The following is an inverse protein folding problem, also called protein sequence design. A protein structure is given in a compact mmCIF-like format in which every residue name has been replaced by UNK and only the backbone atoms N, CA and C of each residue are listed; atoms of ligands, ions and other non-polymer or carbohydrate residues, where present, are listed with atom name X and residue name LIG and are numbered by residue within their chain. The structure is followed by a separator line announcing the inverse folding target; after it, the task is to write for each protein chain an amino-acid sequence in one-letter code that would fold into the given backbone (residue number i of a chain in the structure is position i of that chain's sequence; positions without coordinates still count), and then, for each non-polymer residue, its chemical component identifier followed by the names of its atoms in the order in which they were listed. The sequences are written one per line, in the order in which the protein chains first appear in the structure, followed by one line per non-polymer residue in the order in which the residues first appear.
data_IF_452116169465
#
_entry.id   IF_452116169465
#
_cell.length_a   1.000
_cell.length_b   1.000
_cell.length_c   1.000
_cell.angle_alpha   90.00
_cell.angle_beta   90.00
_cell.angle_gamma   90.00
#
_symmetry.space_group_name_H-M   'P 1'
#
loop_
_entity.id
_entity.type
_entity.pdbx_description
1 polymer ?
#
# COMPACT_ATOMS: atom_id res chain seq x y z
N UNK A 1 -3.30 -24.57 -11.64
CA UNK A 1 -3.75 -24.68 -10.03
C UNK A 1 -4.79 -23.32 -10.04
N UNK A 2 -5.98 -23.43 -8.99
CA UNK A 2 -6.83 -22.60 -9.01
C UNK A 2 -5.98 -21.44 -7.71
N UNK A 3 -6.66 -19.97 -8.27
CA UNK A 3 -6.32 -19.01 -7.12
C UNK A 3 -5.72 -19.24 -5.95
N UNK A 4 -7.24 -19.88 -5.29
CA UNK A 4 -7.03 -19.79 -3.75
C UNK A 4 -6.01 -20.62 -3.43
N UNK A 5 -5.42 -21.98 -3.91
CA UNK A 5 -5.04 -22.98 -4.05
C UNK A 5 -3.39 -22.36 -3.71
N UNK A 6 -3.03 -21.08 -4.44
CA UNK A 6 -1.41 -20.65 -4.46
C UNK A 6 -1.50 -20.41 -2.80
N UNK A 7 -2.52 -20.51 -1.67
CA UNK A 7 -2.54 -19.61 -0.47
C UNK A 7 -2.49 -20.77 0.05
N UNK A 8 -1.75 -21.81 1.02
CA UNK A 8 -1.43 -22.96 1.27
C UNK A 8 -2.04 -22.70 3.80
N UNK A 9 -1.68 -21.74 3.65
CA UNK A 9 -2.54 -20.93 5.12
C UNK A 9 -3.74 -21.24 4.84
N UNK A 10 -4.22 -21.28 4.14
CA UNK A 10 -5.90 -21.21 3.83
C UNK A 10 -6.73 -22.11 4.00
N UNK A 11 -5.71 -23.51 4.19
CA UNK A 11 -6.22 -24.93 4.87
C UNK A 11 -6.37 -25.08 6.18
N UNK A 12 -6.13 -24.49 6.58
CA UNK A 12 -5.77 -24.43 8.37
C UNK A 12 -6.46 -22.84 9.03
N UNK A 13 -6.52 -21.67 8.06
CA UNK A 13 -7.12 -20.27 8.65
C UNK A 13 -7.79 -19.83 7.69
N UNK A 14 -9.15 -19.54 8.68
CA UNK A 14 -9.67 -18.18 7.84
C UNK A 14 -8.97 -16.41 8.35
N UNK A 15 -7.92 -16.83 6.97
CA UNK A 15 -6.96 -15.55 6.87
C UNK A 15 -7.69 -14.06 6.18
N UNK A 16 -8.38 -13.19 7.25
CA UNK A 16 -8.84 -11.97 6.95
C UNK A 16 -8.30 -10.53 7.31
N UNK A 17 -6.87 -10.68 6.92
CA UNK A 17 -5.95 -9.58 7.52
C UNK A 17 -5.12 -9.39 6.83
N UNK A 18 -4.87 -9.83 5.79
CA UNK A 18 -4.09 -8.44 4.17
C UNK A 18 -4.10 -7.45 4.59
N UNK A 19 -5.24 -6.82 4.89
CA UNK A 19 -4.74 -4.75 5.41
C UNK A 19 -3.73 -4.49 6.09
N UNK A 20 -3.23 -5.72 6.98
CA UNK A 20 -1.58 -5.97 7.51
C UNK A 20 -0.75 -6.74 6.73
N UNK A 21 -1.09 -7.76 6.45
CA UNK A 21 -0.20 -8.52 5.45
C UNK A 21 -1.05 -9.90 4.78
N UNK A 22 -0.68 -9.88 3.49
CA UNK A 22 -0.99 -11.14 3.15
C UNK A 22 -0.78 -12.11 3.00
N UNK A 23 -1.82 -12.98 2.63
CA UNK A 23 -1.30 -14.53 2.90
C UNK A 23 0.20 -14.98 1.59
N UNK A 24 1.14 -15.83 2.03
CA UNK A 24 1.89 -15.96 1.21
C UNK A 24 1.51 -17.20 0.27
N UNK A 25 1.89 -16.39 -0.89
CA UNK A 25 1.63 -17.66 -2.19
C UNK A 25 2.75 -19.08 -2.53
N UNK A 26 2.44 -19.73 -2.93
CA UNK A 26 3.05 -20.94 -3.04
C UNK A 26 4.24 -20.60 -3.84
N UNK A 27 3.76 -20.21 -5.24
CA UNK A 27 4.86 -19.45 -6.45
C UNK A 27 6.01 -18.57 -6.37
N UNK A 28 5.92 -17.44 -4.84
CA UNK A 28 6.81 -16.61 -4.10
C UNK A 28 7.68 -17.62 -3.24
N UNK A 29 7.06 -18.25 -2.67
CA UNK A 29 7.83 -19.31 -1.67
C UNK A 29 8.93 -19.67 -2.57
N UNK A 30 8.44 -20.57 -4.11
CA UNK A 30 9.30 -21.20 -4.94
C UNK A 30 10.49 -20.18 -5.85
N UNK A 31 9.87 -19.45 -6.13
CA UNK A 31 10.56 -17.98 -6.64
C UNK A 31 11.88 -17.23 -5.65
N UNK A 32 11.32 -17.37 -4.59
CA UNK A 32 13.00 -17.26 -3.32
C UNK A 32 13.83 -18.63 -3.58
N UNK A 33 13.22 -19.71 -3.23
CA UNK A 33 13.95 -20.87 -2.92
C UNK A 33 15.18 -20.75 -3.86
N UNK A 34 14.66 -20.84 -5.58
CA UNK A 34 15.16 -20.88 -6.87
C UNK A 34 16.25 -19.65 -6.69
N UNK A 35 15.46 -18.55 -6.65
CA UNK A 35 16.73 -17.16 -6.07
C UNK A 35 17.76 -17.52 -5.19
N UNK A 36 17.98 -18.25 -4.18
CA UNK A 36 18.91 -18.24 -3.06
C UNK A 36 19.74 -19.59 -3.75
N UNK A 37 18.99 -20.35 -4.28
CA UNK A 37 20.45 -21.72 -4.59
C UNK A 37 21.13 -20.89 -5.79
N UNK A 38 20.19 -20.31 -6.56
CA UNK A 38 21.49 -19.58 -7.92
C UNK A 38 22.23 -19.23 -7.49
N UNK A 39 22.12 -18.35 -6.63
CA UNK A 39 23.23 -17.40 -5.68
C UNK A 39 24.05 -17.94 -4.74
N UNK A 40 23.57 -18.90 -4.47
CA UNK A 40 24.41 -20.03 -3.60
C UNK A 40 25.58 -20.78 -4.79
N UNK A 41 24.68 -21.56 -5.29
CA UNK A 41 25.90 -22.03 -6.35
C UNK A 41 26.57 -21.05 -7.50
N UNK A 42 25.90 -20.14 -7.71
CA UNK A 42 26.59 -18.66 -8.96
C UNK A 42 27.66 -18.14 -8.19
N UNK A 43 27.16 -18.26 -7.09
CA UNK A 43 28.05 -17.08 -6.09
C UNK A 43 27.35 -15.38 -6.13
N UNK A 44 27.26 -14.20 -5.58
CA UNK A 44 26.78 -13.36 -5.62
C UNK A 44 27.38 -11.87 -6.51
N UNK A 45 28.42 -12.43 -7.56
CA UNK A 45 29.43 -11.69 -7.94
C UNK A 45 29.17 -11.30 -9.37
N UNK A 46 30.07 -10.87 -10.01
CA UNK A 46 30.59 -10.72 -11.57
C UNK A 46 28.93 -10.01 -12.15
N UNK A 47 29.49 -9.52 -13.40
CA UNK A 47 28.41 -8.61 -14.17
C UNK A 47 27.54 -9.31 -14.61
N UNK A 48 26.96 -10.93 -14.89
CA UNK A 48 26.03 -11.54 -15.03
C UNK A 48 25.05 -11.57 -13.69
N UNK A 49 25.60 -11.33 -12.60
CA UNK A 49 25.02 -11.56 -11.27
C UNK A 49 24.04 -9.89 -10.99
N UNK A 50 24.97 -9.04 -11.68
CA UNK A 50 24.22 -7.30 -11.26
C UNK A 50 23.48 -7.17 -12.57
N UNK A 51 23.47 -7.99 -13.87
CA UNK A 51 22.73 -7.62 -14.83
C UNK A 51 21.61 -8.17 -14.29
N UNK A 52 21.39 -9.64 -13.97
CA UNK A 52 20.06 -10.04 -13.47
C UNK A 52 19.36 -9.36 -12.09
N UNK A 53 20.34 -8.88 -11.61
CA UNK A 53 19.64 -8.22 -10.26
C UNK A 53 18.98 -6.75 -10.72
N UNK A 54 19.19 -6.16 -11.62
CA UNK A 54 19.35 -4.72 -12.04
C UNK A 54 17.58 -5.43 -12.59
N UNK A 55 17.78 -6.41 -14.08
CA UNK A 55 16.98 -6.82 -14.49
C UNK A 55 15.26 -7.32 -13.53
N UNK A 56 15.57 -7.93 -12.81
CA UNK A 56 14.61 -8.26 -11.62
C UNK A 56 14.01 -7.08 -11.00
N UNK A 57 14.69 -5.92 -10.37
CA UNK A 57 14.39 -4.40 -10.23
C UNK A 57 13.22 -4.13 -10.77
N UNK A 58 14.01 -3.56 -12.67
CA UNK A 58 13.11 -2.64 -13.93
C UNK A 58 12.04 -3.98 -14.11
N UNK A 59 11.70 -5.00 -13.82
CA UNK A 59 10.41 -5.92 -14.04
C UNK A 59 10.06 -5.80 -12.57
N UNK A 60 10.40 -6.00 -11.80
CA UNK A 60 9.24 -5.25 -10.70
C UNK A 60 8.26 -3.86 -10.61
N UNK A 61 9.46 -3.21 -10.80
CA UNK A 61 9.12 -1.26 -11.53
C UNK A 61 7.66 -1.60 -12.38
N UNK A 62 8.14 -2.01 -13.49
CA UNK A 62 6.78 -2.31 -14.42
C UNK A 62 5.78 -3.37 -14.30
N UNK A 63 5.85 -4.05 -13.11
CA UNK A 63 4.60 -4.51 -12.43
C UNK A 63 3.84 -4.03 -11.58
N UNK A 64 4.43 -3.15 -10.86
CA UNK A 64 4.09 -2.14 -10.01
C UNK A 64 2.97 -1.40 -11.26
N UNK A 65 3.77 -0.55 -11.88
CA UNK A 65 3.43 0.48 -13.16
C UNK A 65 2.05 -0.09 -13.72
N UNK A 66 2.24 -1.33 -14.05
CA UNK A 66 1.03 -2.12 -14.18
C UNK A 66 -0.37 -1.74 -13.79
N UNK A 67 -0.04 -2.10 -11.92
CA UNK A 67 -0.91 -2.14 -11.46
C UNK A 67 -1.74 -1.09 -11.08
N UNK A 68 -0.76 0.38 -11.36
CA UNK A 68 -1.26 1.74 -10.74
C UNK A 68 -1.50 2.41 -12.18
N UNK A 69 -1.68 1.49 -13.33
CA UNK A 69 -2.23 2.22 -14.95
C UNK A 69 -1.11 3.40 -14.87
N UNK A 70 -0.15 3.54 -14.68
CA UNK A 70 1.69 4.31 -15.21
C UNK A 70 2.29 3.60 -15.82
N UNK A 71 3.19 4.60 -16.46
CA UNK A 71 4.37 4.00 -16.99
C UNK A 71 5.28 3.64 -16.32
N UNK A 72 6.23 3.07 -16.74
CA UNK A 72 7.52 2.65 -15.36
C UNK A 72 8.57 3.65 -14.84
N UNK A 73 8.89 4.83 -15.61
CA UNK A 73 9.45 5.64 -15.43
C UNK A 73 9.18 6.55 -14.20
N UNK A 74 7.50 6.67 -14.00
CA UNK A 74 6.81 7.46 -13.05
C UNK A 74 6.59 6.72 -12.12
N UNK A 75 6.96 5.58 -11.41
CA UNK A 75 7.26 4.88 -10.29
C UNK A 75 8.79 4.26 -9.63
N UNK A 76 8.87 5.02 -8.35
CA UNK A 76 9.81 4.93 -7.87
C UNK A 76 9.63 3.43 -7.34
N UNK A 77 10.55 2.74 -6.76
CA UNK A 77 10.63 1.58 -6.19
C UNK A 77 10.91 1.99 -4.45
N UNK A 78 10.39 1.46 -3.59
CA UNK A 78 10.27 2.10 -1.90
C UNK A 78 10.14 0.82 -1.34
N UNK A 79 10.78 0.70 0.36
CA UNK A 79 10.09 -0.50 1.21
C UNK A 79 9.26 -0.48 1.45
N UNK A 80 8.10 0.80 1.57
CA UNK A 80 6.92 0.62 2.18
C UNK A 80 5.72 1.82 1.59
N UNK A 81 4.98 1.95 2.03
CA UNK A 81 3.81 3.09 2.01
C UNK A 81 4.53 4.32 2.14
N UNK A 82 5.10 4.18 4.08
CA UNK A 82 5.65 5.40 4.09
C UNK A 82 6.86 5.66 3.92
N UNK A 83 7.85 4.94 3.53
CA UNK A 83 8.94 5.64 2.62
C UNK A 83 8.52 6.25 1.35
N UNK A 84 7.55 5.60 0.71
CA UNK A 84 6.86 6.50 -0.22
C UNK A 84 6.13 8.21 -0.23
N UNK A 85 5.50 8.26 1.19
CA UNK A 85 4.98 8.84 1.65
C UNK A 85 5.89 10.40 2.67
N UNK A 86 7.41 9.61 3.30
CA UNK A 86 8.81 10.09 3.67
C UNK A 86 9.02 10.75 2.48
N UNK A 87 9.08 9.78 1.14
CA UNK A 87 10.05 10.45 -0.10
C UNK A 87 8.97 11.78 -0.13
N UNK A 88 8.38 12.07 -0.33
CA UNK A 88 7.04 12.96 -1.08
C UNK A 88 7.46 14.14 0.06
N UNK A 89 6.82 13.89 1.35
CA UNK A 89 6.63 14.77 2.36
C UNK A 89 8.22 15.18 2.43
N UNK A 90 9.48 14.57 2.48
CA UNK A 90 11.09 15.12 3.01
C UNK A 90 11.20 15.66 1.79
N UNK A 91 11.25 15.58 0.64
CA UNK A 91 11.32 16.14 -0.82
C UNK A 91 10.99 17.45 -1.30
N UNK A 92 9.28 18.16 -0.51
CA UNK A 92 9.03 18.95 -1.04
C UNK A 92 9.74 20.12 -0.35
N UNK A 93 9.50 21.42 -0.94
CA UNK A 93 10.13 22.78 0.01
C UNK A 93 8.87 23.48 0.69
N UNK A 94 8.96 22.69 1.95
CA UNK A 94 8.29 23.09 2.53
C UNK A 94 8.38 24.86 2.84
N UNK A 95 7.56 25.45 3.65
CA UNK A 95 8.36 26.78 4.33
C UNK A 95 7.46 27.13 5.75
N UNK A 96 7.91 27.46 6.97
CA UNK A 96 6.92 27.97 7.98
C UNK A 96 5.38 28.92 7.34
N UNK A 97 4.91 28.70 7.19
CA UNK A 97 3.47 29.11 7.20
C UNK A 97 2.68 28.28 6.08
N UNK A 98 3.42 27.39 5.78
CA UNK A 98 2.49 26.21 4.54
C UNK A 98 1.60 25.60 5.74
N UNK A 99 0.97 25.11 5.12
CA UNK A 99 -0.59 23.99 5.64
C UNK A 99 -0.64 22.93 4.61
N UNK A 100 -0.54 21.69 5.40
CA UNK A 100 -0.98 20.03 5.18
C UNK A 100 -2.19 19.49 5.28
N UNK A 101 -2.72 19.59 4.70
CA UNK A 101 -4.80 18.96 5.04
C UNK A 101 -4.12 17.41 5.49
N UNK A 102 -4.77 16.85 6.20
CA UNK A 102 -4.95 15.38 6.33
C UNK A 102 -6.37 15.24 7.30
N UNK A 103 -6.56 13.81 7.14
CA UNK A 103 -8.09 13.44 7.76
C UNK A 103 -7.70 13.05 9.65
N UNK A 104 -8.89 12.62 9.63
CA UNK A 104 -9.04 12.13 11.30
C UNK A 104 -8.86 10.34 11.15
N UNK A 105 -8.65 9.82 9.84
CA UNK A 105 -8.60 8.24 9.69
C UNK A 105 -7.25 7.63 9.52
N UNK A 106 -6.26 8.69 9.76
CA UNK A 106 -5.06 8.12 9.14
C UNK A 106 -4.34 7.48 9.81
N UNK A 107 -3.71 6.04 9.20
CA UNK A 107 -2.51 5.37 9.87
C UNK A 107 -1.20 6.48 9.89
N UNK A 108 -0.57 5.61 11.29
CA UNK A 108 0.39 7.07 12.09
C UNK A 108 1.61 6.13 11.05
N UNK A 109 1.32 5.59 9.91
CA UNK A 109 2.33 5.87 8.66
C UNK A 109 2.57 6.83 7.98
N UNK A 110 1.83 7.89 7.66
CA UNK A 110 1.12 9.09 7.19
C UNK A 110 1.50 9.84 8.39
N UNK A 111 1.36 9.70 9.38
CA UNK A 111 1.12 10.93 10.47
C UNK A 111 2.40 11.31 11.29
N UNK A 112 3.35 10.76 11.43
CA UNK A 112 4.28 10.64 11.75
C UNK A 112 5.69 11.02 10.56
N UNK A 113 5.34 11.09 9.37
CA UNK A 113 6.00 12.01 8.57
C UNK A 113 5.46 13.33 8.66
N UNK A 114 4.09 13.76 8.78
CA UNK A 114 3.32 14.76 8.76
C UNK A 114 3.87 15.59 10.03
N UNK A 115 3.93 15.16 11.27
CA UNK A 115 4.62 15.51 12.80
C UNK A 115 5.72 15.64 12.10
N UNK A 116 6.96 15.08 11.75
CA UNK A 116 8.32 15.44 11.54
C UNK A 116 8.45 16.88 10.82
N UNK A 117 7.34 16.63 9.74
CA UNK A 117 7.14 17.79 8.96
C UNK A 117 7.28 19.18 9.56
N UNK A 118 6.15 19.61 10.47
CA UNK A 118 5.61 20.30 11.62
C UNK A 118 6.65 20.83 12.47
N UNK A 119 7.83 19.76 12.94
CA UNK A 119 8.71 20.09 13.43
C UNK A 119 10.20 20.70 12.67
N UNK A 120 10.22 20.34 11.63
CA UNK A 120 11.63 20.73 11.03
C UNK A 120 11.22 21.69 10.28
N UNK A 121 9.74 21.73 9.66
CA UNK A 121 9.79 23.44 8.51
C UNK A 121 9.18 24.07 9.16
N UNK A 122 7.74 23.69 10.34
CA UNK A 122 7.11 24.74 10.69
C UNK A 122 6.10 25.09 9.91
N UNK A 123 5.59 24.17 9.05
CA UNK A 123 3.87 23.87 8.67
C UNK A 123 2.88 23.53 9.84
N UNK A 124 1.49 24.13 9.35
CA UNK A 124 0.63 23.73 10.11
C UNK A 124 0.27 22.54 9.26
N UNK A 125 -0.61 21.46 10.14
CA UNK A 125 -1.25 20.47 10.00
C UNK A 125 -2.81 20.61 10.01
N UNK A 126 -3.58 20.65 9.42
CA UNK A 126 -5.08 20.11 9.24
C UNK A 126 -5.42 19.67 9.33
N UNK A 127 -6.09 18.78 10.22
CA UNK A 127 -6.99 17.58 10.17
C UNK A 127 -8.60 17.78 10.15
N UNK A 128 -8.82 17.12 9.13
CA UNK A 128 -10.56 17.54 8.50
C UNK A 128 -11.27 15.96 8.79
N UNK A 129 -12.15 15.73 8.81
CA UNK A 129 -12.99 14.65 8.62
C UNK A 129 -12.77 13.80 7.26
N UNK A 130 -12.74 12.63 7.66
CA UNK A 130 -12.23 11.97 6.11
C UNK A 130 -13.55 12.34 4.97
N UNK A 131 -14.64 12.57 5.80
CA UNK A 131 -15.56 12.79 3.80
C UNK A 131 -15.18 14.36 3.44
N UNK A 132 -14.63 15.21 4.20
CA UNK A 132 -14.89 16.51 3.63
C UNK A 132 -13.52 17.35 3.69
N UNK A 133 -12.70 16.32 3.25
CA UNK A 133 -10.79 16.62 3.35
C UNK A 133 -10.81 18.34 2.35
N UNK A 134 -11.39 17.46 1.58
CA UNK A 134 -11.47 19.14 0.28
C UNK A 134 -12.11 20.21 0.71
N UNK A 135 -12.61 19.88 2.00
CA UNK A 135 -13.46 21.73 2.39
C UNK A 135 -12.60 22.61 3.01
N UNK A 136 -11.75 21.47 3.73
CA UNK A 136 -10.55 22.10 4.30
C UNK A 136 -9.22 22.54 3.73
N UNK A 137 -9.51 22.96 2.76
CA UNK A 137 -8.26 23.60 2.29
C UNK A 137 -8.43 24.85 1.92
N UNK A 138 -7.03 25.81 1.95
CA UNK A 138 -7.13 26.78 2.42
C UNK A 138 -5.91 27.60 1.36
N UNK A 139 -5.91 28.90 0.93
CA UNK A 139 -4.58 29.54 0.35
C UNK A 139 -3.21 29.36 0.90
N UNK A 140 -3.35 28.65 1.99
CA UNK A 140 -1.68 28.35 2.77
C UNK A 140 -1.54 26.83 2.64
N UNK A 141 -2.70 26.00 2.20
CA UNK A 141 -2.33 24.57 1.58
C UNK A 141 -1.77 24.34 0.71
N UNK A 142 -0.63 23.39 1.08
CA UNK A 142 0.76 23.27 -0.09
C UNK A 142 0.69 21.98 -0.41
N UNK A 143 0.11 20.90 0.73
CA UNK A 143 -0.35 19.30 0.71
C UNK A 143 -1.62 18.88 1.03
N UNK A 144 -2.40 18.08 0.40
CA UNK A 144 -3.38 16.74 1.01
C UNK A 144 -2.45 15.54 0.81
N UNK A 145 -2.70 15.58 1.73
CA UNK A 145 -1.93 14.10 2.37
C UNK A 145 -2.97 13.34 3.07
N UNK A 146 -3.25 12.12 2.32
CA UNK A 146 -4.94 11.34 2.89
C UNK A 146 -4.62 9.77 2.29
N UNK A 147 -5.63 8.95 3.52
CA UNK A 147 -5.31 7.73 2.77
C UNK A 147 -6.02 7.41 1.65
N UNK A 148 -6.13 6.37 0.68
CA UNK A 148 -7.09 6.55 -0.34
C UNK A 148 -8.17 5.64 -0.11
N UNK A 149 -8.04 4.50 0.74
CA UNK A 149 -8.71 3.90 1.28
C UNK A 149 -8.78 3.82 3.17
N UNK A 150 -9.60 4.39 4.12
CA UNK A 150 -9.17 4.30 5.51
C UNK A 150 -9.08 3.08 6.03
N UNK A 151 -7.87 2.87 6.55
CA UNK A 151 -7.94 1.41 7.27
C UNK A 151 -8.40 1.88 8.56
N UNK A 152 -9.35 2.66 8.89
CA UNK A 152 -10.59 2.63 10.41
C UNK A 152 -11.73 1.62 9.78
N UNK A 153 -12.45 2.42 8.76
CA UNK A 153 -13.49 1.73 7.94
C UNK A 153 -13.42 0.99 6.87
N UNK A 154 -12.49 1.40 5.79
CA UNK A 154 -12.69 1.43 4.83
C UNK A 154 -13.53 1.82 3.51
N UNK A 155 -13.68 3.14 4.24
CA UNK A 155 -14.43 4.37 3.31
C UNK A 155 -12.95 4.72 1.98
N UNK A 156 -13.82 5.02 1.25
CA UNK A 156 -12.67 5.56 0.06
C UNK A 156 -12.98 7.10 -0.06
N UNK A 157 -11.71 7.41 -0.36
CA UNK A 157 -11.49 9.17 -0.63
C UNK A 157 -12.22 9.56 -1.45
N UNK A 158 -12.94 10.55 -1.57
CA UNK A 158 -13.52 11.50 -2.80
C UNK A 158 -12.40 12.19 -3.73
N UNK A 159 -11.30 11.48 -4.27
CA UNK A 159 -10.72 11.75 -5.01
C UNK A 159 -10.63 12.78 -5.98
N UNK A 160 -11.71 13.09 -6.92
CA UNK A 160 -12.49 13.91 -7.40
C UNK A 160 -12.18 15.28 -6.82
N UNK A 161 -13.08 15.27 -5.77
CA UNK A 161 -12.89 16.45 -5.13
C UNK A 161 -11.48 16.85 -4.25
N UNK A 162 -10.59 16.10 -3.99
CA UNK A 162 -9.85 16.35 -4.02
C UNK A 162 -8.86 17.36 -5.17
N UNK A 163 -8.81 16.27 -6.35
CA UNK A 163 -7.76 16.75 -7.57
C UNK A 163 -8.36 18.26 -8.22
N UNK A 164 -10.08 18.08 -7.89
CA UNK A 164 -10.80 19.76 -8.04
C UNK A 164 -10.18 21.08 -7.01
N UNK A 165 -9.39 20.88 -6.15
CA UNK A 165 -9.17 21.88 -5.45
C UNK A 165 -7.35 22.42 -5.88
N UNK A 166 -7.49 21.66 -7.03
CA UNK A 166 -6.36 22.38 -7.33
C UNK A 166 -4.66 22.67 -6.65
N UNK A 167 -4.73 22.00 -5.27
CA UNK A 167 -3.64 21.92 -4.63
C UNK A 167 -3.33 19.93 -4.57
N UNK A 168 -1.99 19.94 -4.74
CA UNK A 168 -1.31 18.94 -4.65
C UNK A 168 -1.82 17.65 -4.01
N UNK A 169 -1.98 16.32 -4.31
CA UNK A 169 -2.62 15.17 -3.68
C UNK A 169 -1.68 14.24 -3.64
N UNK A 170 -1.29 13.80 -1.66
CA UNK A 170 -0.36 12.27 -1.67
C UNK A 170 -1.31 11.69 -0.93
N UNK A 171 -2.15 10.22 -2.27
CA UNK A 171 -2.42 9.21 -1.68
C UNK A 171 -1.54 8.17 -0.96
N UNK A 172 -2.01 7.91 0.37
CA UNK A 172 -1.35 6.44 1.06
C UNK A 172 -2.47 5.42 0.63
N UNK A 173 -1.81 4.32 0.06
CA UNK A 173 -2.28 3.42 -0.39
C UNK A 173 -2.12 1.98 -0.11
N UNK A 174 -1.97 1.62 0.96
CA UNK A 174 -1.72 0.70 2.25
C UNK A 174 -2.45 -0.07 1.93
N UNK A 175 -3.99 0.25 1.60
CA UNK A 175 -4.84 -0.32 2.06
C UNK A 175 -5.62 -0.16 -0.15
N UNK A 176 -5.55 0.40 -0.23
CA UNK A 176 -5.72 0.66 -1.79
C UNK A 176 -4.92 -0.62 -3.12
N UNK A 177 -3.80 -0.20 -3.17
CA UNK A 177 -2.99 -0.83 -4.06
C UNK A 177 -3.32 -2.24 -3.88
N UNK A 178 -3.33 -3.06 -5.08
CA UNK A 178 -4.17 -4.23 -4.76
C UNK A 178 -5.47 -4.62 -4.67
N UNK A 179 -6.05 -3.80 -3.68
CA UNK A 179 -6.84 -4.05 -3.23
C UNK A 179 -8.35 -3.95 -3.70
N UNK A 180 -8.11 -2.28 -4.86
CA UNK A 180 -9.38 -1.44 -5.42
C UNK A 180 -9.07 -1.95 -6.76
N UNK A 181 -9.43 -1.45 -8.00
CA UNK A 181 -9.61 -0.90 -9.33
C UNK A 181 -8.60 0.51 -9.43
N UNK A 182 -7.42 0.69 -9.84
CA UNK A 182 -6.45 1.70 -9.75
C UNK A 182 -6.17 2.23 -11.49
N UNK A 183 -6.34 3.46 -11.53
CA UNK A 183 -5.58 4.30 -12.48
C UNK A 183 -4.84 5.60 -12.42
N UNK A 184 -3.70 5.97 -11.76
CA UNK A 184 -3.35 7.00 -10.81
C UNK A 184 -3.32 8.32 -11.95
N UNK A 185 -3.47 7.91 -13.25
CA UNK A 185 -3.25 8.83 -14.52
C UNK A 185 -4.92 9.40 -14.10
N UNK A 186 -5.91 8.60 -14.97
CA UNK A 186 -7.18 8.76 -14.68
C UNK A 186 -8.00 9.49 -13.47
N UNK A 187 -6.87 9.31 -12.08
CA UNK A 187 -7.77 9.66 -11.17
C UNK A 187 -7.28 11.31 -11.16
N UNK A 188 -5.44 11.56 -11.89
CA UNK A 188 -5.36 13.17 -11.97
C UNK A 188 -4.25 13.23 -10.42
N UNK A 189 -4.08 12.15 -9.52
CA UNK A 189 -3.39 12.91 -8.74
C UNK A 189 -1.98 12.68 -8.62
N UNK A 190 -1.29 13.57 -7.78
CA UNK A 190 0.05 13.89 -8.32
C UNK A 190 1.20 12.89 -7.56
N UNK A 191 0.86 12.12 -6.40
CA UNK A 191 2.16 11.40 -6.22
C UNK A 191 0.66 10.25 -5.23
N UNK A 192 1.12 8.96 -5.40
CA UNK A 192 0.38 7.54 -4.90
C UNK A 192 1.36 6.64 -4.34
N UNK A 193 1.66 6.64 -3.21
CA UNK A 193 2.21 5.77 -2.46
C UNK A 193 1.74 4.27 -1.89
N UNK A 194 2.31 3.28 -2.12
CA UNK A 194 2.06 1.65 -1.86
C UNK A 194 3.15 0.61 -1.08
N UNK A 195 2.36 -0.61 -0.40
CA UNK A 195 2.79 -1.12 0.04
C UNK A 195 3.47 -2.86 -0.82
N UNK A 196 3.96 -3.76 -1.30
CA UNK A 196 3.78 -4.81 -1.29
C UNK A 196 3.38 -5.88 -0.87
N UNK A 197 3.73 -6.25 0.57
CA UNK A 197 3.49 -6.81 1.61
C UNK A 197 2.12 -7.03 1.95
N UNK A 198 1.05 -6.04 1.63
CA UNK A 198 -0.44 -6.66 1.88
C UNK A 198 -1.03 -7.04 0.93
N UNK A 199 -1.86 -5.95 0.25
CA UNK A 199 -3.01 -6.85 -0.74
C UNK A 199 -2.50 -7.75 -2.05
N UNK A 200 -1.12 -7.29 -2.52
CA UNK A 200 -0.03 -7.83 -3.31
C UNK A 200 0.58 -9.37 -2.96
N UNK A 201 0.71 -9.18 -1.77
CA UNK A 201 0.91 -10.77 -1.26
C UNK A 201 2.57 -10.33 -1.74
N UNK A 202 3.36 -9.57 -1.34
CA UNK A 202 4.84 -9.38 -1.54
C UNK A 202 5.29 -9.39 -0.26
N UNK A 203 6.87 -9.09 -0.43
CA UNK A 203 7.57 -9.83 0.93
C UNK A 203 7.63 -7.76 1.73
N UNK A 204 7.68 -8.08 2.98
CA UNK A 204 7.98 -6.98 3.91
C UNK A 204 9.14 -6.11 3.03
N UNK A 205 9.20 -4.98 3.32
CA UNK A 205 10.20 -3.99 2.79
C UNK A 205 10.23 -3.82 1.30
N UNK A 206 9.07 -3.71 0.27
CA UNK A 206 8.65 -3.55 -0.84
C UNK A 206 7.17 -2.48 -1.32
N UNK A 207 7.87 -1.39 -1.98
CA UNK A 207 6.82 -0.96 -2.25
C UNK A 207 6.71 -0.01 -3.63
N UNK A 208 6.40 0.77 -3.85
CA UNK A 208 6.02 1.79 -4.55
C UNK A 208 5.53 3.25 -4.37
N UNK A 209 5.94 4.01 -5.25
CA UNK A 209 6.01 5.66 -5.16
C UNK A 209 5.45 6.42 -6.77
N UNK A 210 4.24 6.33 -6.77
CA UNK A 210 4.00 7.48 -8.34
C UNK A 210 4.10 8.37 -7.81
N UNK A 211 4.92 9.22 -8.87
CA UNK A 211 5.07 10.33 -9.14
C UNK A 211 4.32 10.88 -10.70
N UNK A 212 3.68 11.88 -10.88
CA UNK A 212 3.46 12.57 -11.80
C UNK A 212 4.32 13.36 -12.48
N UNK A 213 4.48 13.14 -13.69
CA UNK A 213 5.53 13.75 -14.61
C UNK A 213 6.03 15.06 -14.24
N UNK A 214 5.40 15.90 -14.39
CA UNK A 214 5.20 17.16 -13.90
C UNK A 214 5.46 17.83 -12.49
N UNK A 215 5.37 17.15 -11.72
CA UNK A 215 5.94 16.92 -10.38
C UNK A 215 7.55 16.10 -9.80
N UNK A 216 7.80 15.62 -10.66
CA UNK A 216 9.13 14.76 -10.56
C UNK A 216 10.23 15.82 -9.94
N UNK A 217 10.00 17.14 -10.64
CA UNK A 217 11.45 17.88 -9.85
C UNK A 217 10.74 18.92 -8.70
N UNK A 218 9.55 18.52 -8.62
CA UNK A 218 8.72 19.57 -6.80
C UNK A 218 9.28 18.54 -5.44
N UNK A 219 9.95 17.63 -6.31
CA UNK A 219 10.61 16.62 -5.22
C UNK A 219 11.92 16.82 -5.17
N UNK A 220 12.46 17.42 -4.29
CA UNK A 220 14.01 16.59 -3.92
C UNK A 220 14.32 15.26 -3.58
N UNK A 221 15.68 14.59 -3.82
CA UNK A 221 15.98 13.51 -3.34
C UNK A 221 16.20 13.62 -2.04
N UNK A 222 15.59 12.73 -1.24
CA UNK A 222 15.75 13.21 0.64
C UNK A 222 16.56 11.85 1.44
N UNK A 223 16.97 10.93 0.63
CA UNK A 223 17.73 10.12 0.98
C UNK A 223 18.58 9.35 -0.18
N UNK A 224 19.61 10.25 -0.69
CA UNK A 224 20.27 10.33 -1.74
C UNK A 224 21.09 8.79 -1.56
N UNK A 225 21.35 8.16 -2.60
CA UNK A 225 22.18 6.92 -2.53
C UNK A 225 22.76 6.71 -4.02
N UNK A 226 23.91 5.61 -4.40
CA UNK A 226 24.28 4.98 -4.98
C UNK A 226 23.07 4.93 -6.63
N UNK A 227 21.64 4.81 -6.10
CA UNK A 227 21.04 4.57 -7.43
C UNK A 227 20.37 5.97 -7.82
N UNK A 228 20.44 6.73 -6.59
CA UNK A 228 19.61 8.30 -7.58
C UNK A 228 20.70 9.22 -8.79
N UNK A 229 22.04 8.50 -8.28
CA UNK A 229 23.18 9.24 -9.03
C UNK A 229 22.82 8.87 -10.78
N UNK A 230 23.37 9.99 -11.55
CA UNK A 230 23.81 9.63 -13.04
C UNK A 230 24.59 8.91 -13.44
N UNK A 231 26.06 9.12 -12.53
CA UNK A 231 27.32 9.10 -12.60
C UNK A 231 27.98 8.59 -10.70
N UNK A 232 27.81 7.23 -10.37
CA UNK A 232 27.90 7.38 -9.40
C UNK A 232 29.33 7.06 -8.88
N UNK A 233 30.16 7.29 -10.19
CA UNK A 233 31.84 6.77 -10.09
C UNK A 233 32.60 8.64 -9.87
N UNK A 234 31.48 9.52 -9.95
CA UNK A 234 31.60 11.00 -9.77
C UNK A 234 30.40 11.43 -8.78
N UNK A 235 30.57 11.17 -7.49
CA UNK A 235 29.04 11.22 -6.61
C UNK A 235 29.02 12.74 -6.65
N UNK A 236 30.01 13.49 -6.38
CA UNK A 236 30.12 15.25 -6.10
C UNK A 236 29.96 16.07 -6.80
N UNK A 237 30.13 15.51 -8.40
CA UNK A 237 29.84 16.33 -9.40
C UNK A 237 28.21 16.07 -10.28
N UNK A 238 28.27 14.61 -9.95
CA UNK A 238 27.19 13.85 -10.47
C UNK A 238 25.47 14.23 -10.46
N UNK A 239 25.25 14.93 -11.70
CA UNK A 239 23.85 15.03 -11.42
C UNK A 239 22.77 13.60 -11.11
N UNK A 240 21.52 14.08 -10.99
CA UNK A 240 20.12 13.27 -10.61
C UNK A 240 20.23 12.09 -11.85
N UNK A 241 19.81 11.02 -11.55
CA UNK A 241 19.40 9.90 -12.53
C UNK A 241 17.61 10.14 -12.99
N UNK A 242 17.70 10.03 -14.36
CA UNK A 242 16.75 10.50 -15.13
C UNK A 242 15.70 9.74 -14.23
N UNK A 243 14.24 10.20 -14.14
CA UNK A 243 12.78 9.21 -14.02
C UNK A 243 12.92 10.09 -12.73
N UNK A 244 12.14 9.18 -12.38
CA UNK A 244 11.71 8.95 -10.53
C UNK A 244 12.56 7.37 -9.96
N UNK A 245 13.62 7.03 -10.76
CA UNK A 245 14.66 5.98 -10.32
C UNK A 245 15.16 6.65 -9.58
N UNK A 246 15.98 8.22 -9.22
CA UNK A 246 16.26 9.19 -8.41
C UNK A 246 15.57 8.81 -7.37
N UNK A 247 14.47 8.51 -6.68
CA UNK A 247 13.77 8.06 -5.61
C UNK A 247 13.98 6.98 -5.16
N UNK A 248 14.61 5.77 -5.64
CA UNK A 248 14.50 4.47 -5.20
C UNK A 248 15.05 4.50 -3.74
N UNK A 249 14.66 3.55 -2.96
CA UNK A 249 14.74 3.14 -1.74
C UNK A 249 16.12 2.24 -2.07
N UNK A 250 17.03 2.31 -1.65
CA UNK A 250 18.11 1.34 -1.79
C UNK A 250 18.63 0.76 -3.17
N UNK A 251 19.32 -0.52 -2.67
CA UNK A 251 20.25 -1.45 -4.06
C UNK A 251 18.77 -2.47 -3.79
N UNK A 252 18.95 -2.67 -5.14
CA UNK A 252 17.56 -3.96 -5.56
C UNK A 252 17.91 -5.40 -4.91
N UNK A 253 16.81 -5.88 -4.01
CA UNK A 253 16.95 -7.29 -3.37
C UNK A 253 16.91 -8.13 -3.96
N UNK A 254 17.63 -9.10 -4.86
CA UNK A 254 17.36 -10.00 -5.90
C UNK A 254 15.99 -11.25 -5.29
N UNK A 255 16.09 -11.32 -4.06
CA UNK A 255 15.05 -12.56 -3.28
C UNK A 255 13.83 -11.72 -2.89
N UNK A 256 14.07 -10.32 -2.39
CA UNK A 256 12.42 -9.50 -2.56
C UNK A 256 12.03 -9.34 -3.97
N UNK A 257 12.70 -8.56 -5.21
CA UNK A 257 12.15 -8.73 -6.42
C UNK A 257 11.89 -10.37 -6.91
N UNK A 258 12.72 -11.24 -6.56
CA UNK A 258 11.63 -12.72 -7.07
C UNK A 258 10.36 -12.81 -6.23
N UNK A 259 10.24 -12.60 -5.05
CA UNK A 259 8.89 -12.60 -4.42
C UNK A 259 8.11 -11.98 -4.73
N UNK A 260 7.96 -10.91 -5.02
CA UNK A 260 7.47 -9.60 -5.63
C UNK A 260 6.23 -9.95 -6.71
N UNK A 261 7.55 -10.51 -7.89
CA UNK A 261 6.97 -10.64 -9.33
C UNK A 261 6.24 -11.85 -9.29
N UNK A 262 6.81 -12.90 -8.56
CA UNK A 262 5.96 -14.08 -8.11
C UNK A 262 4.41 -13.80 -7.57
N UNK A 263 4.55 -13.22 -7.02
CA UNK A 263 3.00 -13.05 -5.90
C UNK A 263 2.18 -12.08 -6.84
N UNK A 264 3.08 -10.87 -7.88
CA UNK A 264 1.87 -9.83 -8.52
C UNK A 264 1.92 -11.24 -9.88
N UNK A 265 2.42 -12.20 -10.29
CA UNK A 265 2.16 -12.83 -11.44
C UNK A 265 1.09 -13.99 -11.22
N UNK A 266 0.50 -14.24 -9.93
CA UNK A 266 -0.49 -15.24 -8.94
C UNK A 266 -1.67 -14.47 -9.35
N UNK A 267 -1.82 -12.87 -9.04
CA UNK A 267 -3.05 -11.94 -10.04
C UNK A 267 -2.96 -11.69 -11.11
N UNK A 268 -2.01 -11.63 -11.69
CA UNK A 268 -2.32 -11.38 -13.19
C UNK A 268 -2.45 -12.73 -14.13
N UNK A 269 -2.64 -13.89 -13.68
CA UNK A 269 -2.96 -14.83 -14.06
C UNK A 269 -4.05 -14.93 -13.43
N UNK A 270 -4.60 -14.81 -12.49
CA UNK A 270 -6.26 -14.59 -12.09
C UNK A 270 -7.32 -13.75 -13.01
N UNK A 271 -6.41 -12.75 -13.20
CA UNK A 271 -7.14 -11.37 -13.84
C UNK A 271 -7.80 -10.47 -12.70
N UNK A 272 -7.28 -8.78 -12.58
CA UNK A 272 -7.10 -7.84 -11.78
C UNK A 272 -8.52 -7.72 -11.71
N UNK A 273 -9.21 -7.57 -13.05
CA UNK A 273 -10.91 -7.51 -12.88
C UNK A 273 -11.45 -8.70 -11.83
N UNK A 274 -11.36 -9.91 -11.88
CA UNK A 274 -11.74 -10.66 -11.16
C UNK A 274 -11.73 -10.47 -9.63
N UNK A 275 -10.30 -10.04 -9.51
CA UNK A 275 -9.80 -10.37 -8.36
C UNK A 275 -10.08 -9.15 -7.47
N UNK A 276 -10.91 -8.23 -8.01
CA UNK A 276 -11.07 -6.56 -7.34
C UNK A 276 -12.76 -6.76 -7.28
N UNK A 277 -13.08 -7.65 -7.75
CA UNK A 277 -15.12 -7.57 -7.92
C UNK A 277 -15.33 -8.73 -6.90
N UNK A 278 -13.81 -9.65 -7.36
CA UNK A 278 -14.45 -10.83 -5.92
C UNK A 278 -14.36 -10.57 -4.67
N UNK A 279 -13.37 -9.52 -4.23
CA UNK A 279 -13.04 -9.06 -3.21
C UNK A 279 -13.96 -8.30 -2.58
N UNK A 280 -13.94 -7.21 -3.46
CA UNK A 280 -15.42 -5.84 -3.07
C UNK A 280 -16.40 -6.71 -2.88
N UNK A 281 -17.08 -7.51 -3.53
CA UNK A 281 -18.27 -8.29 -3.38
C UNK A 281 -18.35 -8.98 -1.76
N UNK A 282 -17.92 -10.09 -1.45
CA UNK A 282 -17.28 -10.35 -0.32
C UNK A 282 -17.42 -9.59 0.66
N UNK A 283 -16.52 -8.80 0.60
CA UNK A 283 -16.61 -7.98 1.55
C UNK A 283 -18.10 -6.94 1.91
N UNK A 284 -18.80 -6.70 1.12
CA UNK A 284 -19.98 -6.51 1.18
C UNK A 284 -21.01 -7.52 1.80
N UNK A 285 -21.16 -8.70 1.39
CA UNK A 285 -22.02 -9.67 1.92
C UNK A 285 -21.60 -9.85 3.22
N UNK A 286 -20.00 -9.50 3.64
CA UNK A 286 -19.92 -9.43 5.23
C UNK A 286 -20.32 -8.61 6.01
N UNK A 287 -20.42 -7.15 5.51
CA UNK A 287 -21.14 -6.35 6.30
C UNK A 287 -22.46 -6.55 6.19
N UNK A 288 -23.10 -7.09 5.32
CA UNK A 288 -24.59 -7.34 5.68
C UNK A 288 -25.13 -7.97 6.72
N UNK A 289 -24.13 -9.36 6.47
CA UNK A 289 -24.74 -10.55 7.19
C UNK A 289 -24.39 -9.81 8.71
N UNK A 290 -22.94 -9.02 9.04
CA UNK A 290 -22.90 -8.35 10.17
C UNK A 290 -23.81 -7.53 10.90
N UNK A 291 -24.33 -6.48 10.16
CA UNK A 291 -25.32 -5.85 10.14
C UNK A 291 -26.87 -6.51 10.28
N UNK A 292 -26.88 -7.68 9.93
CA UNK A 292 -28.26 -8.41 10.24
C UNK A 292 -27.90 -9.43 11.67
N UNK A 293 -27.22 -9.32 12.29
CA UNK A 293 -26.53 -9.56 13.52
C UNK A 293 -26.77 -8.93 14.07
N UNK A 294 -27.05 -7.36 14.23
CA UNK A 294 -27.12 -6.05 14.87
C UNK A 294 -25.91 -5.56 15.56
N UNK A 295 -24.62 -5.81 14.20
CA UNK A 295 -23.51 -5.33 14.71
C UNK A 295 -22.76 -3.71 14.17
N UNK A 296 -22.70 -3.14 14.51
CA UNK A 296 -22.72 -1.77 14.14
C UNK A 296 -21.51 -1.81 13.27
N UNK A 297 -21.75 -1.99 11.96
CA UNK A 297 -20.87 -1.79 11.24
C UNK A 297 -20.09 -0.76 10.84
N UNK A 298 -18.80 -0.17 10.93
CA UNK A 298 -17.97 1.17 10.53
C UNK A 298 -18.82 1.74 8.42
N UNK A 299 -18.98 3.04 8.37
CA UNK A 299 -19.39 3.42 7.16
C UNK A 299 -18.27 2.73 6.23
N UNK A 300 -18.26 2.38 5.02
CA UNK A 300 -17.10 1.97 4.20
C UNK A 300 -17.60 2.30 2.71
N UNK A 301 -16.59 2.34 2.05
CA UNK A 301 -16.73 2.49 0.46
C UNK A 301 -16.65 0.49 0.02
N UNK A 302 -16.85 0.98 -1.13
CA UNK A 302 -16.51 -0.27 -2.17
C UNK A 302 -15.29 -0.80 -2.25
N UNK A 303 -15.03 -1.17 -1.30
CA UNK A 303 -13.15 -1.60 -0.23
C UNK A 303 -13.25 -2.78 -0.07
N UNK A 304 -12.28 -3.53 0.65
CA UNK A 304 -11.78 -4.79 0.78
C UNK A 304 -12.46 -5.02 2.71
N UNK A 305 -12.10 -3.98 2.38
CA UNK A 305 -12.22 -3.75 4.62
C UNK A 305 -13.34 -3.50 5.22
N UNK A 306 -13.88 -4.54 6.45
CA UNK A 306 -15.22 -4.53 7.21
C UNK A 306 -14.89 -4.47 8.30
N UNK A 307 -14.95 -3.08 9.03
CA UNK A 307 -14.98 -3.31 10.38
C UNK A 307 -16.30 -3.02 11.32
N UNK A 308 -16.37 -3.43 12.31
CA UNK A 308 -16.99 -3.67 13.52
C UNK A 308 -17.04 -3.39 14.50
N UNK A 309 -18.24 -2.06 15.87
CA UNK A 309 -17.91 -2.13 17.07
C UNK A 309 -18.08 -3.47 18.29
N UNK A 310 -16.92 -3.66 18.96
CA UNK A 310 -16.98 -4.10 19.75
C UNK A 310 -16.47 -3.28 21.59
N UNK A 311 -17.20 -4.04 22.50
CA UNK A 311 -15.93 -3.06 23.51
C UNK A 311 -15.12 -3.74 23.71
N UNK A 312 -14.27 -4.70 23.38
CA UNK A 312 -12.99 -5.13 23.40
C UNK A 312 -12.13 -5.59 22.88
N UNK A 313 -12.03 -4.60 21.57
CA UNK A 313 -11.16 -5.33 20.54
C UNK A 313 -10.10 -6.58 20.25
N UNK A 314 -9.11 -6.35 21.60
CA UNK A 314 -7.89 -6.83 21.42
C UNK A 314 -8.39 -8.64 22.25
N UNK A 315 -9.29 -8.46 23.09
CA UNK A 315 -9.93 -9.53 23.50
C UNK A 315 -10.55 -10.13 22.63
N UNK A 316 -11.40 -10.01 21.88
CA UNK A 316 -12.14 -10.33 20.73
C UNK A 316 -11.40 -10.88 19.54
N UNK A 317 -10.65 -10.18 18.96
CA UNK A 317 -9.74 -10.91 18.22
C UNK A 317 -8.59 -11.97 18.88
N UNK A 318 -8.21 -11.71 20.20
CA UNK A 318 -7.45 -13.24 20.33
C UNK A 318 -8.83 -14.06 20.74
N UNK A 319 -10.20 -14.15 20.78
CA UNK A 319 -11.19 -14.88 20.76
C UNK A 319 -11.08 -15.76 19.62
N UNK A 320 -11.11 -15.22 18.52
CA UNK A 320 -11.17 -15.19 17.00
C UNK A 320 -10.40 -16.10 16.69
N UNK A 321 -9.06 -15.40 17.09
CA UNK A 321 -7.56 -16.36 16.85
C UNK A 321 -7.72 -18.07 17.16
N UNK A 322 -8.58 -18.11 18.37
CA UNK A 322 -8.42 -19.38 19.25
C UNK A 322 -9.19 -20.46 18.27
N UNK A 323 -10.21 -20.04 17.20
CA UNK A 323 -11.12 -20.68 16.64
C UNK A 323 -10.38 -20.63 15.29
N UNK A 324 -9.37 -20.13 14.63
CA UNK A 324 -9.02 -20.04 13.46
C UNK A 324 -8.90 -19.50 12.64
N UNK A 325 -10.00 -17.88 13.51
CA UNK A 325 -10.13 -16.80 12.40
C UNK A 325 -9.18 -15.56 12.42
N UNK A 326 -8.74 -15.21 11.56
CA UNK A 326 -7.21 -13.77 11.54
C UNK A 326 -7.79 -12.73 11.27
N UNK A 327 -7.96 -11.53 11.69
CA UNK A 327 -8.64 -11.01 12.04
C UNK A 327 -7.87 -9.78 12.73
N UNK A 328 -8.09 -8.62 12.41
CA UNK A 328 -7.62 -7.05 13.62
C UNK A 328 -8.38 -6.25 14.48
N UNK A 329 -7.57 -6.51 15.93
CA UNK A 329 -8.38 -5.15 16.59
C UNK A 329 -7.60 -3.37 15.82
N UNK A 330 -8.32 -2.73 16.09
CA UNK A 330 -8.39 -1.21 15.87
C UNK A 330 -8.58 -0.41 17.05
N UNK A 331 -7.72 -0.75 18.59
CA UNK A 331 -8.09 -0.81 19.96
C UNK A 331 -8.50 1.09 19.64
N UNK A 332 -7.83 2.29 19.45
CA UNK A 332 -8.38 3.46 19.21
C UNK A 332 -9.53 4.17 19.17
N UNK A 333 -10.08 2.69 18.17
CA UNK A 333 -11.76 2.92 17.67
C UNK A 333 -12.48 2.21 18.38
N UNK A 334 -11.54 1.41 19.09
CA UNK A 334 -13.13 0.11 19.41
C UNK A 334 -13.33 -0.92 18.50
N UNK A 335 -12.42 -1.14 17.51
CA UNK A 335 -12.89 -2.02 16.24
C UNK A 335 -12.17 -2.93 16.45
N UNK A 336 -13.22 -4.23 15.66
CA UNK A 336 -12.54 -4.91 14.90
C UNK A 336 -12.50 -5.03 13.44
N UNK A 337 -11.31 -5.69 12.78
CA UNK A 337 -11.27 -5.14 11.17
C UNK A 337 -11.06 -6.87 10.51
N UNK A 338 -11.78 -7.20 9.24
CA UNK A 338 -11.77 -7.66 8.97
C UNK A 338 -11.33 -7.08 6.96
N UNK A 339 -10.17 -7.80 6.87
CA UNK A 339 -9.30 -7.61 5.68
C UNK A 339 -9.86 -8.88 4.43
N UNK A 340 -10.81 -8.45 3.64
CA UNK A 340 -11.33 -9.78 2.48
C UNK A 340 -10.68 -9.39 1.57
N UNK A 341 -10.02 -10.63 1.39
CA UNK A 341 -8.52 -11.28 -0.11
C UNK A 341 -9.82 -11.96 -1.10
N UNK A 342 -9.49 -11.90 -2.34
CA UNK A 342 -10.18 -12.96 -3.69
C UNK A 342 -10.34 -14.23 -3.34
N UNK A 343 -8.97 -14.54 -2.46
CA UNK A 343 -8.65 -15.92 -2.01
C UNK A 343 -10.11 -16.34 -0.82
N UNK A 344 -10.68 -15.57 -0.31
CA UNK A 344 -11.71 -15.90 0.70
C UNK A 344 -12.58 -16.62 0.30
N UNK A 345 -13.19 -17.89 0.69
CA UNK A 345 -14.34 -18.44 0.58
C UNK A 345 -15.35 -17.87 1.78
N UNK A 346 -16.97 -18.29 1.16
CA UNK A 346 -18.28 -18.19 1.45
C UNK A 346 -18.18 -18.43 3.03
N UNK A 347 -17.53 -19.92 3.25
CA UNK A 347 -17.73 -20.79 4.46
C UNK A 347 -16.81 -19.97 5.52
N UNK A 348 -15.36 -19.27 5.14
CA UNK A 348 -14.87 -18.85 5.97
C UNK A 348 -15.44 -17.63 6.68
N UNK A 349 -16.33 -16.69 5.78
CA UNK A 349 -16.88 -15.12 6.04
C UNK A 349 -18.66 -16.11 7.15
N UNK A 350 -18.96 -17.33 6.25
CA UNK A 350 -19.97 -17.33 7.89
C UNK A 350 -19.57 -18.20 8.61
N UNK A 351 -18.15 -18.34 9.03
CA UNK A 351 -17.75 -19.34 10.04
C UNK A 351 -17.24 -17.92 10.85
N UNK A 352 -17.11 -16.79 10.16
CA UNK A 352 -16.54 -15.50 11.22
C UNK A 352 -18.10 -15.00 11.67
N UNK A 353 -18.85 -14.89 10.90
CA UNK A 353 -20.29 -14.36 11.01
C UNK A 353 -20.95 -15.57 12.35
N UNK A 354 -20.71 -16.71 12.67
CA UNK A 354 -20.76 -17.61 13.45
C UNK A 354 -20.47 -17.14 14.71
N UNK A 355 -19.32 -16.64 14.73
CA UNK A 355 -18.51 -16.80 15.77
C UNK A 355 -18.70 -15.21 16.63
N UNK A 356 -19.32 -14.14 16.00
CA UNK A 356 -19.74 -13.06 16.40
C UNK A 356 -20.60 -11.94 16.50
N UNK A 357 -21.14 -11.46 17.62
CA UNK A 357 -23.20 -11.66 17.77
C UNK A 357 -23.28 -12.15 19.42
#
# INVERSE_FOLDING_TARGET
MSFRAQFPVLDRLSYLNAGTEGPLPRAAAEAVHQRIDLEVDGGRCGRQYFEATMSLRDRVRAAYAGVLGADASEVALTGSTTDGVNTVIGGLDLRPGDEIVTSDQEHPGLLAPLARARRRHGVSIRVAPFASVADAVSDATRLIAVSHVSWVGGEVADVPALVATGVPVLLDAAQALGAIPLDVKALGVDFYAGSGQKWLCGPEGSGCLYVAPDRLDDVLVPWPGYSSLAEPGNALESEWAEGTARLDHGFPAGMRSAWSLASLGVFEEAGWDWVYSRAASLAAGLADQLTERGLEVRPRGPSTLVSWQVDDAEAEVARLAGEGVVVRSIPAFGLVRASVGAWTSERELELLVSLVG
#
